data_IF_186024491304
#
_entry.id   IF_186024491304
#
_cell.length_a   1.000
_cell.length_b   1.000
_cell.length_c   1.000
_cell.angle_alpha   90.00
_cell.angle_beta   90.00
_cell.angle_gamma   90.00
#
_symmetry.space_group_name_H-M   'P 1'
#
loop_
_entity.id
_entity.type
_entity.pdbx_description
1 polymer ?
#
# COMPACT_ATOMS: atom_id res chain seq x y z
N UNK A 1 -12.47 36.39 -12.34
CA UNK A 1 -12.89 35.68 -11.42
C UNK A 1 -12.10 34.49 -11.81
N UNK A 2 -11.38 33.83 -10.63
CA UNK A 2 -10.54 32.62 -10.50
C UNK A 2 -11.39 31.66 -9.65
N UNK A 3 -11.52 30.93 -10.17
CA UNK A 3 -12.39 29.77 -9.59
C UNK A 3 -11.06 28.98 -9.02
N UNK A 4 -10.88 29.40 -7.28
CA UNK A 4 -9.62 28.69 -6.39
C UNK A 4 -10.13 26.58 -6.20
N UNK A 5 -10.78 26.06 -7.92
CA UNK A 5 -11.07 25.02 -7.07
C UNK A 5 -9.61 23.59 -6.49
N UNK A 6 -8.66 24.31 -5.32
CA UNK A 6 -7.69 23.47 -4.87
C UNK A 6 -8.53 23.00 -3.51
N UNK A 7 -9.11 22.41 -3.50
CA UNK A 7 -9.66 22.01 -2.01
C UNK A 7 -10.61 20.64 -1.97
N UNK A 8 -11.66 20.56 -2.88
CA UNK A 8 -12.98 20.02 -2.29
C UNK A 8 -13.25 18.56 -2.72
N UNK A 9 -12.38 18.22 -3.80
CA UNK A 9 -12.60 16.69 -4.13
C UNK A 9 -12.82 15.76 -3.56
N UNK A 10 -11.64 15.59 -2.57
CA UNK A 10 -11.31 14.81 -1.58
C UNK A 10 -12.82 14.64 -0.47
N UNK A 11 -13.38 15.89 -0.21
CA UNK A 11 -15.14 15.84 0.24
C UNK A 11 -15.50 15.46 -0.26
N UNK A 12 -16.01 15.70 -1.59
CA UNK A 12 -17.37 15.19 -2.17
C UNK A 12 -16.86 13.49 -2.73
N UNK A 13 -15.70 13.05 -2.73
CA UNK A 13 -15.84 11.54 -2.91
C UNK A 13 -15.96 10.68 -1.54
N UNK A 14 -15.61 11.87 0.02
CA UNK A 14 -16.02 11.21 1.23
C UNK A 14 -17.96 10.91 1.37
N UNK A 15 -18.49 11.87 0.59
CA UNK A 15 -19.50 12.50 0.83
C UNK A 15 -20.34 11.14 -0.10
N UNK A 16 -19.54 10.78 -1.39
CA UNK A 16 -20.60 9.99 -2.32
C UNK A 16 -20.62 8.57 -2.01
N UNK A 17 -19.55 7.87 -1.14
CA UNK A 17 -18.88 6.79 -0.58
C UNK A 17 -19.62 6.69 0.69
N UNK A 18 -20.43 7.40 1.09
CA UNK A 18 -21.40 7.31 2.47
C UNK A 18 -20.56 5.97 3.36
N UNK A 19 -19.55 6.51 3.85
CA UNK A 19 -19.07 5.70 5.03
C UNK A 19 -18.32 4.69 4.88
N UNK A 20 -18.80 4.53 3.30
CA UNK A 20 -17.29 2.96 3.24
C UNK A 20 -15.95 3.54 3.10
N UNK A 21 -15.32 2.55 4.39
CA UNK A 21 -14.22 3.41 4.46
C UNK A 21 -13.38 2.88 3.41
N UNK A 22 -13.39 3.52 2.49
CA UNK A 22 -12.83 3.18 0.70
C UNK A 22 -11.39 3.39 1.38
N UNK A 23 -10.76 3.67 2.16
CA UNK A 23 -9.55 4.18 2.14
C UNK A 23 -8.53 2.73 3.39
N UNK A 24 -9.62 2.34 3.69
CA UNK A 24 -9.42 1.33 4.48
C UNK A 24 -9.13 0.08 3.94
N UNK A 25 -10.40 -0.12 3.05
CA UNK A 25 -10.42 -1.09 1.80
C UNK A 25 -9.12 -0.73 0.90
N UNK A 26 -8.74 0.18 0.49
CA UNK A 26 -7.53 0.40 -0.61
C UNK A 26 -6.33 0.23 0.56
N UNK A 27 -6.23 0.14 1.34
CA UNK A 27 -5.04 -0.27 2.44
C UNK A 27 -4.66 -1.55 2.64
N UNK A 28 -6.23 -2.46 3.26
CA UNK A 28 -6.45 -4.05 3.45
C UNK A 28 -5.93 -4.58 1.79
N UNK A 29 -6.26 -3.84 0.76
CA UNK A 29 -6.23 -4.50 -0.23
C UNK A 29 -4.60 -4.69 -0.59
N UNK A 30 -4.09 -2.89 -0.86
CA UNK A 30 -2.38 -3.30 -0.30
C UNK A 30 -1.58 -4.12 0.52
N UNK A 31 -1.96 -4.27 1.72
CA UNK A 31 -1.20 -5.07 2.62
C UNK A 31 -1.52 -6.70 2.08
N UNK A 32 -3.18 -7.15 1.99
CA UNK A 32 -3.21 -8.55 0.85
C UNK A 32 -1.77 -9.13 -0.12
N UNK A 33 -2.30 -7.79 -1.14
CA UNK A 33 -1.01 -8.00 -1.94
C UNK A 33 0.12 -8.20 -1.22
N UNK A 34 1.11 -6.82 -0.61
CA UNK A 34 2.31 -7.37 0.45
C UNK A 34 2.36 -8.58 0.15
N UNK A 35 1.49 -9.03 1.47
CA UNK A 35 2.17 -10.84 1.81
C UNK A 35 1.59 -11.54 0.73
N UNK A 36 1.00 -11.47 -0.06
CA UNK A 36 1.08 -12.50 -1.04
C UNK A 36 2.54 -12.14 -1.83
N UNK A 37 3.16 -11.07 -2.56
CA UNK A 37 4.40 -11.04 -2.59
C UNK A 37 5.50 -11.86 -1.63
N UNK A 38 5.73 -11.27 -0.54
CA UNK A 38 5.93 -12.09 0.56
C UNK A 38 6.37 -13.46 0.12
N UNK A 39 5.29 -14.38 0.20
CA UNK A 39 5.04 -15.90 -0.37
C UNK A 39 5.45 -16.50 -1.55
N UNK A 40 5.54 -15.61 -2.26
CA UNK A 40 5.55 -15.95 -4.21
C UNK A 40 7.43 -16.01 -3.79
N UNK A 41 7.44 -16.97 -4.86
CA UNK A 41 8.92 -17.85 -5.09
C UNK A 41 9.98 -16.10 -5.63
N UNK A 42 11.12 -16.15 -4.88
CA UNK A 42 11.85 -14.69 -5.19
C UNK A 42 12.42 -15.31 -6.65
N UNK A 43 12.19 -16.18 -6.79
CA UNK A 43 12.74 -15.88 -8.47
C UNK A 43 11.58 -15.97 -9.72
N UNK A 44 10.46 -15.38 -9.00
CA UNK A 44 9.17 -14.79 -9.82
C UNK A 44 9.56 -13.69 -10.39
N UNK A 45 8.77 -13.48 -11.40
CA UNK A 45 9.41 -12.01 -12.45
C UNK A 45 8.38 -10.91 -11.08
N UNK A 46 7.28 -11.46 -10.68
CA UNK A 46 6.46 -10.47 -9.66
C UNK A 46 7.32 -10.07 -8.68
N UNK A 47 8.19 -11.07 -8.06
CA UNK A 47 8.93 -10.27 -6.71
C UNK A 47 9.99 -9.82 -6.87
N UNK A 48 10.53 -10.15 -8.17
CA UNK A 48 12.21 -9.00 -8.92
C UNK A 48 11.68 -7.37 -8.88
N UNK A 49 10.19 -7.47 -9.77
CA UNK A 49 9.57 -5.98 -9.95
C UNK A 49 9.55 -5.33 -8.71
N UNK A 50 8.88 -6.12 -7.90
CA UNK A 50 8.18 -5.44 -6.88
C UNK A 50 9.09 -4.90 -5.58
N UNK A 51 10.32 -5.39 -5.62
CA UNK A 51 11.63 -5.60 -4.80
C UNK A 51 13.12 -4.92 -5.67
N UNK A 52 12.13 -4.71 -7.26
CA UNK A 52 13.61 -3.58 -8.01
C UNK A 52 13.90 -2.68 -7.51
N UNK A 53 15.11 -2.22 -6.93
CA UNK A 53 15.57 -0.87 -6.73
C UNK A 53 16.26 -0.53 -8.02
N UNK A 54 16.19 0.52 -8.64
CA UNK A 54 16.20 1.50 -9.80
C UNK A 54 17.76 1.85 -9.48
N UNK A 55 19.04 1.71 -10.13
CA UNK A 55 20.15 1.91 -9.90
C UNK A 55 20.28 3.06 -10.90
N UNK A 56 20.32 4.41 -10.61
CA UNK A 56 20.61 5.46 -11.62
C UNK A 56 20.27 6.97 -11.02
N UNK A 57 20.65 8.42 -11.87
CA UNK A 57 20.34 9.38 -11.41
C UNK A 57 18.75 9.80 -11.81
N UNK A 58 18.50 9.25 -12.44
CA UNK A 58 16.88 9.54 -12.17
C UNK A 58 16.30 9.04 -11.30
N UNK A 59 16.20 10.39 -10.62
CA UNK A 59 15.74 10.50 -8.88
C UNK A 59 14.55 9.41 -8.45
N UNK A 60 14.47 8.76 -7.32
CA UNK A 60 13.60 7.60 -6.72
C UNK A 60 12.42 8.29 -6.69
N UNK A 61 11.19 7.67 -7.93
CA UNK A 61 9.63 8.06 -7.88
C UNK A 61 9.42 8.37 -6.39
N UNK A 62 8.50 9.59 -6.54
CA UNK A 62 8.36 10.76 -5.34
C UNK A 62 7.29 9.23 -4.07
N UNK A 63 6.49 8.49 -5.40
CA UNK A 63 5.52 7.76 -4.39
C UNK A 63 5.95 6.29 -5.58
N UNK A 64 6.41 5.30 -4.34
CA UNK A 64 6.32 3.87 -5.17
C UNK A 64 5.38 3.00 -4.08
N UNK A 65 4.45 2.36 -5.09
CA UNK A 65 3.81 1.18 -4.31
C UNK A 65 4.31 0.70 -2.65
N UNK A 66 5.34 0.24 -2.58
CA UNK A 66 6.06 -0.09 -1.73
C UNK A 66 6.26 0.97 -0.22
N UNK A 67 6.36 2.00 -1.00
CA UNK A 67 6.03 3.56 0.12
C UNK A 67 4.91 3.24 0.66
N UNK A 68 3.57 2.99 -0.40
CA UNK A 68 1.86 3.12 0.21
C UNK A 68 2.19 1.80 1.01
N UNK A 69 2.81 0.83 0.85
CA UNK A 69 2.58 -0.64 1.71
C UNK A 69 3.15 -0.26 3.14
N UNK A 70 4.47 0.17 2.99
CA UNK A 70 4.93 0.73 4.50
C UNK A 70 4.51 1.67 5.29
N UNK A 71 3.54 2.01 4.57
CA UNK A 71 2.73 3.41 5.50
C UNK A 71 1.59 2.80 6.00
N UNK A 72 0.99 2.12 5.33
CA UNK A 72 0.15 0.98 5.75
C UNK A 72 0.31 0.03 6.99
N UNK A 73 1.69 -0.66 6.46
CA UNK A 73 2.11 -1.35 8.20
C UNK A 73 2.23 -0.18 9.28
N UNK A 74 2.89 0.54 8.78
CA UNK A 74 2.82 1.70 9.70
C UNK A 74 1.35 2.46 10.58
N UNK A 75 0.53 1.98 9.73
CA UNK A 75 -0.89 2.89 10.62
C UNK A 75 -1.71 1.09 10.97
N UNK A 76 -1.22 0.19 10.86
CA UNK A 76 -1.31 -0.87 11.56
C UNK A 76 -0.41 -1.39 12.90
N UNK A 77 0.63 -0.83 12.32
CA UNK A 77 1.56 -0.86 13.73
C UNK A 77 2.19 -2.50 13.46
N UNK A 78 2.55 -2.53 12.17
CA UNK A 78 3.36 -3.97 12.16
C UNK A 78 4.54 -3.74 11.77
N UNK A 79 5.57 -3.91 12.86
CA UNK A 79 6.72 -3.31 12.16
C UNK A 79 7.53 -4.29 11.38
N UNK A 80 7.24 -5.54 11.12
CA UNK A 80 7.93 -6.79 10.05
C UNK A 80 7.50 -7.38 8.88
N UNK A 81 7.26 -6.13 8.25
CA UNK A 81 7.04 -6.98 6.56
C UNK A 81 7.09 -7.50 5.88
N UNK A 82 8.60 -7.84 6.31
CA UNK A 82 9.45 -9.76 5.59
C UNK A 82 9.26 -10.58 6.08
N UNK A 83 8.94 -10.55 7.41
CA UNK A 83 8.44 -11.89 8.20
C UNK A 83 7.23 -12.22 8.56
N UNK A 84 6.81 -11.20 8.91
CA UNK A 84 5.18 -11.20 9.61
C UNK A 84 4.16 -12.05 8.16
N UNK A 85 4.21 -11.98 6.77
CA UNK A 85 3.44 -12.42 6.02
C UNK A 85 3.66 -13.85 5.78
N UNK A 86 5.00 -14.31 6.23
CA UNK A 86 4.68 -15.83 6.45
C UNK A 86 4.07 -16.48 7.58
N UNK A 87 3.77 -16.09 8.60
CA UNK A 87 3.22 -16.62 9.79
C UNK A 87 1.38 -16.18 9.21
N UNK A 88 0.89 -17.64 8.68
CA UNK A 88 -0.63 -17.56 7.88
C UNK A 88 -1.63 -17.16 9.67
N UNK A 89 -1.33 -17.63 10.64
CA UNK A 89 -2.17 -17.45 11.94
C UNK A 89 -1.74 -15.97 12.61
N UNK A 90 -0.59 -14.97 12.55
CA UNK A 90 -0.31 -14.10 13.00
C UNK A 90 -1.35 -13.11 11.79
N UNK A 91 -1.32 -13.14 10.75
CA UNK A 91 -2.02 -11.89 9.82
C UNK A 91 -3.44 -12.54 9.40
N UNK A 92 -4.17 -13.32 10.04
CA UNK A 92 -5.71 -13.61 10.10
C UNK A 92 -6.19 -12.27 10.88
N UNK A 93 -5.67 -12.17 12.21
CA UNK A 93 -6.25 -10.87 13.09
C UNK A 93 -6.09 -9.33 12.61
N UNK A 94 -5.44 -9.54 11.09
CA UNK A 94 -5.29 -8.30 10.73
C UNK A 94 -6.00 -7.70 9.74
N UNK A 95 -7.42 -8.78 9.26
CA UNK A 95 -7.98 -8.58 8.20
C UNK A 95 -9.46 -9.41 8.66
#
# INVERSE_FOLDING_TARGET
>A
MRMDCEGNDKFELHKVFKEANVLKSIKLSQLRYACDICRIDPSSSTFRICNYKPIGTRGRPKLRWTDCVEDAFKVLKVTNRKTAPKRRLEWKGVF
#
